data_IF_033692852892
#
_entry.id   IF_033692852892
#
_cell.length_a   1.000
_cell.length_b   1.000
_cell.length_c   1.000
_cell.angle_alpha   90.00
_cell.angle_beta   90.00
_cell.angle_gamma   90.00
#
_symmetry.space_group_name_H-M   'P 1'
#
loop_
_entity.id
_entity.type
_entity.pdbx_description
1 polymer ?
#
# COMPACT_ATOMS: atom_id res chain seq x y z
N UNK A 1 2.31 -25.04 6.19
CA UNK A 1 2.49 -24.00 5.47
C UNK A 1 0.85 -23.32 6.09
N UNK A 2 0.86 -22.38 5.04
CA UNK A 2 -0.51 -21.69 5.15
C UNK A 2 -1.54 -21.71 3.56
N UNK A 3 -2.92 -22.10 3.81
CA UNK A 3 -3.81 -22.07 2.79
C UNK A 3 -3.24 -21.31 2.47
N UNK A 4 -3.74 -21.42 1.03
CA UNK A 4 -3.74 -20.45 -0.33
C UNK A 4 -5.04 -20.82 -0.77
N UNK A 5 -6.27 -20.09 -1.14
CA UNK A 5 -7.25 -19.90 -1.52
C UNK A 5 -8.19 -18.91 -3.04
N UNK A 6 -8.48 -19.35 -4.22
CA UNK A 6 -8.84 -18.76 -4.89
C UNK A 6 -10.38 -18.39 -4.92
N UNK A 7 -10.48 -17.44 -4.62
CA UNK A 7 -11.87 -16.27 -4.34
C UNK A 7 -12.18 -16.24 -5.93
N UNK A 8 -13.75 -16.70 -6.39
CA UNK A 8 -13.81 -15.92 -7.60
C UNK A 8 -15.18 -15.34 -7.83
N UNK A 9 -15.80 -14.67 -8.52
CA UNK A 9 -16.50 -13.46 -8.92
C UNK A 9 -17.44 -14.44 -9.97
N UNK A 10 -18.71 -14.63 -9.80
CA UNK A 10 -19.64 -14.96 -10.98
C UNK A 10 -19.12 -14.23 -12.60
N UNK A 11 -19.24 -14.94 -13.36
CA UNK A 11 -18.99 -14.30 -14.48
C UNK A 11 -20.45 -14.29 -15.27
N UNK A 12 -20.87 -12.94 -16.09
CA UNK A 12 -21.93 -12.77 -16.92
C UNK A 12 -21.44 -13.12 -18.49
N UNK A 13 -22.93 -12.97 -19.01
CA UNK A 13 -22.73 -14.00 -20.50
C UNK A 13 -21.88 -13.21 -21.21
N UNK A 14 -21.40 -12.20 -21.30
CA UNK A 14 -19.83 -11.50 -22.07
C UNK A 14 -19.20 -12.33 -21.90
N UNK A 15 -18.50 -13.29 -20.29
CA UNK A 15 -17.48 -13.34 -19.86
C UNK A 15 -16.65 -12.44 -18.99
N UNK A 16 -17.47 -11.46 -18.54
CA UNK A 16 -16.75 -10.31 -17.63
C UNK A 16 -17.29 -10.80 -16.56
N UNK A 17 -16.75 -10.26 -15.05
CA UNK A 17 -17.15 -10.48 -13.90
C UNK A 17 -18.78 -9.38 -13.55
N UNK A 18 -19.32 -10.49 -13.40
CA UNK A 18 -20.46 -9.45 -12.62
C UNK A 18 -20.22 -8.65 -11.69
N UNK A 19 -21.26 -8.01 -11.84
CA UNK A 19 -21.15 -6.51 -10.68
C UNK A 19 -21.62 -6.48 -9.42
N UNK A 20 -22.57 -7.74 -9.15
CA UNK A 20 -23.19 -7.18 -7.87
C UNK A 20 -22.28 -8.89 -6.75
N UNK A 21 -22.09 -9.61 -8.26
CA UNK A 21 -20.78 -10.52 -7.22
C UNK A 21 -19.75 -10.23 -6.97
N UNK A 22 -18.94 -9.47 -7.93
CA UNK A 22 -17.54 -8.66 -7.69
C UNK A 22 -17.99 -8.23 -6.23
N UNK A 23 -18.97 -6.70 -6.02
CA UNK A 23 -19.38 -6.13 -4.82
C UNK A 23 -19.09 -7.17 -3.77
N UNK A 24 -19.54 -7.95 -3.57
CA UNK A 24 -19.87 -9.28 -2.29
C UNK A 24 -18.50 -9.73 -2.25
N UNK A 25 -17.96 -10.12 -3.22
CA UNK A 25 -16.37 -10.68 -3.16
C UNK A 25 -15.96 -10.04 -2.56
N UNK A 26 -15.75 -8.21 -3.00
CA UNK A 26 -14.73 -7.73 -2.24
C UNK A 26 -15.12 -7.19 -0.56
N UNK A 27 -16.68 -7.38 -0.29
CA UNK A 27 -16.86 -7.05 0.81
C UNK A 27 -16.31 -8.14 1.41
N UNK A 28 -16.36 -9.36 1.57
CA UNK A 28 -16.17 -10.50 2.29
C UNK A 28 -14.86 -10.67 1.72
N UNK A 29 -13.83 -10.28 1.11
CA UNK A 29 -12.46 -10.18 1.06
C UNK A 29 -11.76 -9.10 1.94
N UNK A 30 -12.94 -7.86 2.25
CA UNK A 30 -11.88 -7.55 3.02
C UNK A 30 -12.79 -7.53 4.50
N UNK A 31 -13.68 -7.83 4.34
CA UNK A 31 -13.95 -8.87 6.18
C UNK A 31 -13.39 -9.72 6.64
N UNK A 32 -12.75 -10.70 5.51
CA UNK A 32 -11.66 -11.64 5.93
C UNK A 32 -10.02 -10.65 6.67
N UNK A 33 -10.10 -10.00 5.45
CA UNK A 33 -8.85 -9.18 6.10
C UNK A 33 -8.91 -8.04 7.79
N UNK A 34 -10.12 -7.79 7.95
CA UNK A 34 -10.53 -7.24 8.92
C UNK A 34 -10.34 -7.67 10.26
N UNK A 35 -10.75 -9.37 9.62
CA UNK A 35 -10.75 -10.52 11.15
C UNK A 35 -9.25 -10.75 10.95
N UNK A 36 -8.58 -10.75 10.43
CA UNK A 36 -6.57 -11.11 10.72
C UNK A 36 -6.74 -12.04 10.43
N UNK A 37 -7.85 -12.45 9.27
CA UNK A 37 -7.32 -13.84 8.28
C UNK A 37 -6.42 -14.50 7.54
N UNK A 38 -6.18 -13.42 7.05
CA UNK A 38 -5.42 -13.09 5.97
C UNK A 38 -4.26 -12.38 5.88
N UNK A 39 -2.81 -13.11 5.42
CA UNK A 39 -1.52 -12.67 5.52
C UNK A 39 -0.92 -11.75 4.24
N UNK A 40 -1.48 -12.24 2.57
CA UNK A 40 -1.39 -12.03 1.43
C UNK A 40 -2.56 -11.97 0.62
N UNK A 41 -2.25 -10.69 -0.36
CA UNK A 41 -3.47 -11.11 -1.35
C UNK A 41 -3.39 -10.71 -2.50
N UNK A 42 -3.87 -11.68 -3.83
CA UNK A 42 -2.86 -10.82 -4.84
C UNK A 42 -4.22 -11.05 -5.51
N UNK A 43 -4.30 -10.54 -6.85
CA UNK A 43 -5.61 -10.60 -7.80
C UNK A 43 -5.06 -10.85 -8.83
N UNK A 44 -4.90 -12.02 -9.80
CA UNK A 44 -4.33 -12.97 -10.97
C UNK A 44 -4.72 -12.44 -12.47
N UNK A 45 -3.64 -11.42 -13.19
CA UNK A 45 -3.92 -11.08 -14.12
C UNK A 45 -4.09 -12.01 -15.60
N UNK A 46 -3.66 -11.74 -16.74
CA UNK A 46 -3.43 -12.46 -17.73
C UNK A 46 -2.54 -14.04 -17.60
N UNK A 47 -1.72 -13.93 -16.49
CA UNK A 47 -1.34 -15.26 -16.41
C UNK A 47 -1.76 -16.19 -15.21
N UNK A 48 -2.93 -15.77 -15.13
CA UNK A 48 -3.71 -16.55 -14.06
C UNK A 48 -3.20 -16.72 -12.49
N UNK A 49 -3.62 -18.33 -12.20
CA UNK A 49 -3.45 -18.35 -10.58
C UNK A 49 -1.65 -18.59 -10.68
N UNK A 50 -1.75 -19.58 -12.07
CA UNK A 50 0.24 -19.76 -11.55
C UNK A 50 1.20 -18.81 -11.67
N UNK A 51 1.10 -17.24 -12.55
CA UNK A 51 1.41 -16.17 -12.32
C UNK A 51 1.15 -15.16 -10.90
N UNK A 52 0.51 -15.72 -10.54
CA UNK A 52 -0.01 -14.87 -8.42
C UNK A 52 0.52 -15.62 -8.00
N UNK A 53 0.53 -17.06 -8.03
CA UNK A 53 1.42 -17.71 -6.73
C UNK A 53 2.40 -17.59 -6.50
N UNK A 54 3.14 -17.45 -8.10
CA UNK A 54 4.29 -17.26 -8.40
C UNK A 54 5.10 -15.82 -8.08
N UNK A 55 4.35 -14.57 -8.01
CA UNK A 55 4.71 -13.53 -7.24
C UNK A 55 4.15 -13.17 -6.67
N UNK A 56 3.53 -13.93 -5.81
CA UNK A 56 3.02 -13.51 -4.21
C UNK A 56 4.42 -14.41 -3.55
N UNK A 57 5.19 -15.43 -3.96
CA UNK A 57 6.50 -16.27 -3.38
C UNK A 57 7.74 -15.67 -3.49
N UNK A 58 7.57 -14.30 -4.87
CA UNK A 58 9.00 -13.74 -5.02
C UNK A 58 9.67 -12.96 -3.47
N UNK A 59 8.83 -12.13 -2.83
CA UNK A 59 8.41 -11.07 -2.24
C UNK A 59 9.82 -11.71 -0.95
N UNK A 60 9.06 -12.62 -0.24
CA UNK A 60 9.57 -12.77 1.07
C UNK A 60 10.38 -14.76 0.53
N UNK A 61 10.56 -14.89 -0.33
CA UNK A 61 11.01 -16.47 -1.17
C UNK A 61 10.65 -17.36 -0.26
N UNK A 62 8.94 -17.83 -0.52
CA UNK A 62 8.29 -18.62 0.00
C UNK A 62 8.18 -19.58 -1.23
N UNK A 63 7.94 -20.82 -1.05
CA UNK A 63 7.69 -21.56 -2.03
C UNK A 63 6.29 -21.98 -1.78
N UNK A 64 5.89 -22.44 -3.20
CA UNK A 64 4.21 -23.09 -3.03
C UNK A 64 4.05 -24.66 -3.41
N UNK A 65 3.23 -25.59 -2.47
CA UNK A 65 2.67 -26.76 -3.37
C UNK A 65 1.30 -26.76 -3.14
N UNK A 66 0.86 -27.13 -4.68
CA UNK A 66 -0.43 -27.01 -4.97
C UNK A 66 -1.00 -28.48 -4.59
N UNK A 67 -1.99 -28.37 -4.07
CA UNK A 67 -3.04 -29.63 -3.70
C UNK A 67 -2.92 -30.42 -4.52
N UNK A 68 -2.94 -32.04 -4.05
CA UNK A 68 -2.92 -33.25 -5.19
C UNK A 68 -4.52 -33.42 -5.59
N UNK A 69 -5.18 -32.60 -4.93
CA UNK A 69 -6.53 -32.81 -5.02
C UNK A 69 -7.40 -31.42 -5.88
N UNK A 70 -6.63 -30.67 -6.17
CA UNK A 70 -7.42 -29.79 -6.73
C UNK A 70 -7.47 -30.24 -8.30
N UNK A 71 -8.93 -29.72 -8.55
CA UNK A 71 -9.63 -29.76 -9.46
C UNK A 71 -9.02 -29.67 -10.58
N UNK A 72 -8.90 -30.68 -11.68
CA UNK A 72 -8.99 -30.42 -13.55
C UNK A 72 -9.31 -29.01 -13.85
N UNK A 73 -10.09 -28.91 -13.62
CA UNK A 73 -11.52 -27.60 -13.93
C UNK A 73 -10.74 -26.09 -13.52
N UNK A 74 -10.24 -26.49 -12.89
CA UNK A 74 -8.91 -24.77 -12.66
C UNK A 74 -8.25 -24.36 -13.24
N UNK A 75 -8.29 -23.67 -13.92
CA UNK A 75 -7.31 -23.29 -15.32
C UNK A 75 -6.37 -22.20 -14.41
N UNK A 76 -5.12 -22.85 -14.45
CA UNK A 76 -4.38 -21.95 -13.62
C UNK A 76 -3.29 -21.06 -14.19
N UNK A 77 -3.68 -20.80 -15.77
CA UNK A 77 -3.10 -20.08 -16.72
C UNK A 77 -4.34 -19.15 -17.05
N UNK A 78 -5.37 -19.67 -17.25
CA UNK A 78 -6.88 -18.64 -17.45
C UNK A 78 -6.97 -17.26 -17.26
N UNK A 79 -6.91 -16.16 -17.66
CA UNK A 79 -6.99 -14.93 -16.67
C UNK A 79 -8.66 -15.28 -16.24
N UNK A 80 -7.97 -14.39 -15.10
CA UNK A 80 -8.86 -14.52 -13.55
C UNK A 80 -9.22 -13.54 -12.77
N UNK A 81 -9.38 -12.42 -13.81
CA UNK A 81 -9.97 -11.17 -13.59
C UNK A 81 -11.07 -11.03 -12.72
N UNK A 82 -11.07 -10.19 -11.68
CA UNK A 82 -12.34 -10.17 -10.60
C UNK A 82 -11.89 -11.15 -9.41
N UNK A 83 -11.18 -11.81 -9.60
CA UNK A 83 -10.49 -13.04 -8.40
C UNK A 83 -9.56 -12.77 -7.91
N UNK A 84 -9.19 -13.37 -6.61
CA UNK A 84 -8.22 -12.93 -5.26
C UNK A 84 -7.70 -14.38 -5.10
N UNK A 85 -6.45 -13.98 -4.96
CA UNK A 85 -5.55 -15.26 -4.43
C UNK A 85 -5.55 -14.55 -2.59
N UNK A 86 -6.26 -15.26 -1.63
CA UNK A 86 -5.29 -15.76 -0.66
C UNK A 86 -4.94 -16.26 0.43
N UNK A 87 -4.02 -15.94 0.90
CA UNK A 87 -3.19 -16.61 1.56
C UNK A 87 -3.58 -16.50 3.31
N UNK A 88 -4.11 -17.51 3.77
CA UNK A 88 -4.73 -17.23 5.04
C UNK A 88 -3.84 -17.70 6.24
N UNK A 89 -3.43 -17.58 7.13
CA UNK A 89 -3.25 -17.48 8.23
C UNK A 89 -3.37 -18.96 9.43
N UNK A 90 -2.88 -19.98 9.08
CA UNK A 90 -3.13 -21.04 9.18
C UNK A 90 -3.55 -21.14 10.67
N UNK A 91 -2.64 -20.70 11.73
CA UNK A 91 -2.78 -20.30 13.40
C UNK A 91 -4.12 -19.65 13.52
N UNK A 92 -4.38 -18.45 13.33
CA UNK A 92 -5.48 -17.77 13.10
C UNK A 92 -6.86 -18.85 12.44
N UNK A 93 -6.87 -18.87 11.71
CA UNK A 93 -7.69 -19.76 11.07
C UNK A 93 -7.88 -20.89 12.19
N UNK A 94 -7.40 -21.35 12.50
CA UNK A 94 -7.84 -22.45 13.67
C UNK A 94 -8.42 -22.14 15.04
N UNK A 95 -7.48 -20.88 15.36
CA UNK A 95 -8.56 -20.37 16.74
C UNK A 95 -10.02 -19.43 15.87
N UNK A 96 -9.95 -19.09 14.77
CA UNK A 96 -11.34 -18.66 14.78
C UNK A 96 -12.27 -19.95 14.29
N UNK A 97 -12.10 -21.21 14.08
CA UNK A 97 -12.56 -22.36 13.82
C UNK A 97 -13.27 -22.36 15.54
N UNK A 98 -12.16 -22.65 15.98
CA UNK A 98 -12.42 -23.06 17.64
C UNK A 98 -13.60 -22.49 18.14
N UNK A 99 -13.06 -20.99 18.19
CA UNK A 99 -14.26 -19.64 18.67
C UNK A 99 -15.52 -19.81 18.41
N UNK A 100 -16.22 -20.30 16.72
CA UNK A 100 -17.50 -20.39 16.18
C UNK A 100 -17.85 -21.67 17.02
N UNK A 101 -16.77 -22.68 17.24
CA UNK A 101 -17.45 -24.25 18.01
C UNK A 101 -17.84 -23.76 19.37
N UNK A 102 -17.22 -23.13 19.68
CA UNK A 102 -17.58 -22.59 21.07
C UNK A 102 -18.76 -22.16 21.54
N UNK A 103 -19.06 -21.10 20.56
CA UNK A 103 -19.93 -20.20 20.91
C UNK A 103 -21.44 -21.27 20.14
N UNK A 104 -21.36 -22.17 19.48
CA UNK A 104 -22.79 -22.95 19.14
C UNK A 104 -23.18 -23.86 20.79
N UNK A 105 -22.64 -23.44 21.93
CA UNK A 105 -23.53 -23.85 23.44
C UNK A 105 -25.18 -22.91 22.91
N UNK A 106 -26.40 -23.64 23.23
CA UNK A 106 -26.98 -22.59 23.54
C UNK A 106 -27.33 -22.10 24.90
N UNK A 107 -27.21 -20.80 24.72
CA UNK A 107 -27.09 -19.52 25.68
C UNK A 107 -28.80 -19.22 25.59
N UNK A 108 -29.21 -19.46 26.69
CA UNK A 108 -30.55 -19.58 27.23
C UNK A 108 -30.79 -18.25 27.56
N UNK A 109 -31.82 -17.06 27.18
CA UNK A 109 -32.22 -15.85 27.52
C UNK A 109 -31.39 -15.15 27.92
N UNK A 110 -30.60 -13.86 27.14
CA UNK A 110 -30.52 -12.40 27.74
C UNK A 110 -31.31 -11.80 26.51
N UNK A 111 -32.35 -11.13 27.07
CA UNK A 111 -32.92 -9.68 26.46
C UNK A 111 -32.17 -8.72 26.52
N UNK A 112 -31.49 -8.05 25.32
CA UNK A 112 -31.13 -6.45 25.00
C UNK A 112 -31.29 -6.18 24.16
N UNK A 113 -32.22 -4.75 23.25
CA UNK A 113 -32.36 -4.72 22.20
C UNK A 113 -31.30 -3.41 22.34
N UNK A 114 -31.06 -3.33 21.10
CA UNK A 114 -30.47 -1.78 20.63
C UNK A 114 -30.54 -2.05 19.18
N UNK A 115 -31.24 -1.63 18.37
CA UNK A 115 -30.85 -1.62 16.90
C UNK A 115 -29.91 -0.51 16.25
N UNK A 116 -29.02 -0.72 15.74
CA UNK A 116 -28.26 0.35 15.28
C UNK A 116 -28.30 -0.50 13.87
N UNK A 117 -28.04 0.28 12.66
CA UNK A 117 -28.36 0.61 11.59
C UNK A 117 -27.43 -0.48 10.44
N UNK A 118 -28.17 -1.17 9.58
CA UNK A 118 -27.41 -1.93 8.34
C UNK A 118 -25.98 -1.68 8.54
N UNK A 119 -24.74 -2.28 9.08
CA UNK A 119 -23.97 -2.88 8.93
C UNK A 119 -24.35 -4.75 9.06
N UNK A 120 -24.75 -5.45 7.91
CA UNK A 120 -24.52 -6.75 7.80
C UNK A 120 -23.48 -6.93 8.51
N UNK A 121 -23.63 -7.78 10.18
CA UNK A 121 -22.76 -8.06 10.88
C UNK A 121 -22.48 -9.47 10.19
N UNK A 122 -21.19 -9.51 9.08
CA UNK A 122 -20.81 -10.66 8.80
C UNK A 122 -19.94 -11.70 9.94
N UNK A 123 -20.89 -12.53 10.41
CA UNK A 123 -20.40 -13.38 11.58
C UNK A 123 -19.40 -14.16 11.07
N UNK A 124 -18.07 -14.35 12.27
CA UNK A 124 -16.96 -15.15 11.92
C UNK A 124 -17.60 -16.39 11.13
N UNK A 125 -18.45 -17.15 11.23
CA UNK A 125 -18.92 -18.17 10.99
C UNK A 125 -18.96 -17.99 9.41
N UNK A 126 -19.73 -17.07 8.93
CA UNK A 126 -19.86 -16.80 7.47
C UNK A 126 -18.73 -16.60 6.87
N UNK A 127 -17.69 -15.82 7.43
CA UNK A 127 -16.64 -15.86 6.71
C UNK A 127 -15.90 -17.21 6.53
N UNK A 128 -15.96 -17.88 7.35
CA UNK A 128 -15.07 -19.48 7.76
C UNK A 128 -16.09 -20.00 6.54
N UNK A 129 -17.69 -20.33 6.38
CA UNK A 129 -18.15 -20.65 5.08
C UNK A 129 -18.13 -20.26 4.15
N UNK A 130 -17.01 -18.99 3.84
CA UNK A 130 -17.32 -18.08 2.92
C UNK A 130 -15.23 -18.39 2.13
N UNK A 131 -14.63 -19.46 3.23
CA UNK A 131 -12.93 -20.21 2.76
C UNK A 131 -13.57 -21.53 2.75
N UNK A 132 -14.44 -22.15 3.29
CA UNK A 132 -15.08 -23.63 2.59
C UNK A 132 -15.42 -23.63 1.54
N UNK A 133 -16.63 -22.66 0.77
CA UNK A 133 -16.95 -22.71 -0.25
C UNK A 133 -15.57 -22.23 -1.28
N UNK A 134 -14.53 -21.88 -1.17
CA UNK A 134 -13.65 -21.16 -2.08
C UNK A 134 -12.73 -22.27 -2.58
N UNK A 135 -11.80 -22.36 -3.63
CA UNK A 135 -11.18 -23.10 -3.89
C UNK A 135 -9.60 -23.40 -3.46
N UNK A 136 -9.26 -24.56 -2.17
CA UNK A 136 -8.45 -24.13 -1.82
C UNK A 136 -7.04 -24.53 -2.88
N UNK A 137 -6.00 -24.02 -3.06
CA UNK A 137 -5.22 -23.79 -4.44
C UNK A 137 -3.68 -24.73 -3.69
N UNK A 138 -3.74 -24.88 -2.48
CA UNK A 138 -2.48 -25.47 -1.77
C UNK A 138 -1.62 -25.01 -0.73
N UNK A 139 -1.25 -25.13 -0.19
CA UNK A 139 -0.32 -24.62 0.83
C UNK A 139 1.27 -23.84 0.52
N UNK A 140 1.73 -22.60 1.12
CA UNK A 140 3.32 -22.25 0.98
C UNK A 140 3.83 -23.43 1.87
N UNK A 141 5.10 -23.00 1.74
CA UNK A 141 6.46 -24.23 2.03
C UNK A 141 7.42 -22.91 2.26
N UNK A 142 7.98 -24.04 2.86
CA UNK A 142 9.85 -23.46 3.37
C UNK A 142 11.08 -23.63 1.96
N UNK A 143 10.60 -24.19 1.06
CA UNK A 143 11.49 -24.57 0.37
C UNK A 143 11.08 -23.42 -1.12
N UNK A 144 12.11 -23.18 -1.54
CA UNK A 144 11.91 -21.87 -2.61
C UNK A 144 11.31 -22.64 -3.80
N UNK A 145 10.14 -23.08 -4.42
CA UNK A 145 10.24 -23.93 -5.28
C UNK A 145 8.79 -24.09 -5.84
N UNK A 146 8.15 -23.97 -6.56
CA UNK A 146 6.47 -24.30 -6.89
C UNK A 146 6.23 -26.06 -7.02
N UNK A 147 5.56 -26.68 -6.41
CA UNK A 147 5.36 -27.76 -6.87
C UNK A 147 3.88 -28.40 -6.89
N UNK A 148 3.69 -28.17 -8.16
CA UNK A 148 2.42 -29.62 -8.85
C UNK A 148 2.44 -30.59 -8.65
N UNK A 149 2.06 -31.67 -8.11
CA UNK A 149 2.11 -33.27 -8.16
C UNK A 149 3.58 -33.99 -8.17
N UNK A 150 4.17 -34.44 -9.23
CA UNK A 150 5.63 -35.08 -9.16
C UNK A 150 6.54 -33.07 -9.98
N UNK A 151 5.93 -32.29 -10.74
CA UNK A 151 6.87 -31.41 -11.16
C UNK A 151 7.23 -30.26 -10.41
N UNK A 152 8.29 -30.28 -10.26
CA UNK A 152 9.01 -28.89 -9.38
C UNK A 152 9.73 -27.87 -10.07
N UNK A 153 9.48 -26.65 -10.02
CA UNK A 153 9.79 -25.92 -10.74
C UNK A 153 10.59 -25.04 -9.75
N UNK A 154 11.87 -24.84 -9.59
CA UNK A 154 12.76 -23.69 -8.71
C UNK A 154 12.58 -22.51 -8.82
N UNK A 155 12.08 -21.80 -8.09
CA UNK A 155 11.95 -20.57 -8.07
C UNK A 155 13.08 -19.41 -8.56
N UNK A 156 14.27 -19.50 -8.10
CA UNK A 156 15.69 -18.93 -9.09
C UNK A 156 15.88 -19.18 -10.30
N UNK A 157 15.04 -20.13 -11.14
CA UNK A 157 15.18 -20.07 -12.47
C UNK A 157 13.70 -19.60 -12.91
N UNK A 158 12.58 -19.42 -12.24
CA UNK A 158 11.42 -18.59 -12.50
C UNK A 158 11.76 -17.06 -12.33
N UNK A 159 12.25 -16.78 -11.21
CA UNK A 159 13.26 -15.33 -10.93
C UNK A 159 14.08 -14.69 -11.84
N UNK A 160 14.73 -15.74 -12.30
CA UNK A 160 15.67 -15.05 -13.20
C UNK A 160 14.92 -15.12 -14.84
N UNK A 161 14.03 -15.56 -15.52
CA UNK A 161 13.48 -15.96 -16.48
C UNK A 161 12.51 -13.98 -16.49
N UNK A 162 11.84 -14.08 -15.20
CA UNK A 162 11.09 -12.60 -15.09
C UNK A 162 12.04 -11.52 -14.85
N UNK A 163 13.27 -11.56 -14.63
CA UNK A 163 13.96 -9.98 -14.48
C UNK A 163 14.57 -10.74 -15.74
N UNK A 164 15.34 -11.40 -16.64
CA UNK A 164 15.88 -11.23 -17.56
C UNK A 164 15.24 -10.67 -18.57
N UNK A 165 13.64 -10.71 -18.82
CA UNK A 165 12.73 -10.17 -20.00
C UNK A 165 13.05 -8.85 -20.38
N UNK A 166 13.31 -7.97 -19.10
CA UNK A 166 13.74 -6.44 -19.65
C UNK A 166 14.82 -6.18 -19.24
N UNK A 167 15.62 -7.05 -19.05
CA UNK A 167 17.46 -6.78 -18.55
C UNK A 167 17.58 -6.07 -19.86
N UNK A 168 17.68 -6.49 -21.18
CA UNK A 168 18.20 -5.37 -22.22
C UNK A 168 17.71 -4.21 -22.04
N UNK A 169 16.78 -3.86 -21.54
CA UNK A 169 15.85 -2.34 -22.00
C UNK A 169 16.15 -1.25 -20.89
N UNK A 170 16.01 -1.98 -19.31
CA UNK A 170 16.20 -1.70 -17.99
C UNK A 170 16.67 -2.65 -17.36
N UNK A 171 17.52 -2.65 -17.51
CA UNK A 171 18.40 -3.78 -16.39
C UNK A 171 17.83 -3.48 -14.57
N UNK A 172 18.10 -3.98 -14.16
CA UNK A 172 17.37 -5.16 -12.54
C UNK A 172 18.57 -4.56 -11.59
N UNK A 173 19.85 -4.30 -12.14
CA UNK A 173 20.98 -4.14 -11.06
C UNK A 173 22.10 -3.23 -12.26
N UNK A 174 22.38 -2.21 -11.23
CA UNK A 174 23.59 -1.43 -12.00
C UNK A 174 24.74 -1.66 -11.16
N UNK A 175 25.88 -2.25 -12.34
CA UNK A 175 27.05 -2.75 -11.79
C UNK A 175 28.08 -1.30 -10.90
N UNK A 176 27.57 -1.44 -9.63
CA UNK A 176 28.33 -0.46 -8.43
C UNK A 176 29.85 -1.17 -7.79
N UNK A 177 31.15 -0.56 -8.04
CA UNK A 177 32.32 -1.29 -7.59
C UNK A 177 32.16 -0.69 -5.84
N UNK A 178 30.71 -0.04 -5.39
CA UNK A 178 30.71 0.01 -4.32
C UNK A 178 29.68 -0.62 -3.64
N UNK A 179 29.89 -1.64 -2.51
CA UNK A 179 29.26 -2.00 -1.80
C UNK A 179 27.66 -1.14 -0.89
N UNK A 180 26.79 -1.67 -1.07
CA UNK A 180 25.60 -0.53 -0.23
C UNK A 180 26.08 -0.82 1.61
N UNK A 181 25.76 0.28 2.23
CA UNK A 181 26.10 -0.02 3.63
C UNK A 181 24.80 -0.89 4.09
N UNK A 182 25.20 -1.43 4.96
CA UNK A 182 24.31 -2.25 6.15
C UNK A 182 23.45 -1.51 6.76
N UNK A 183 22.28 -1.37 6.78
CA UNK A 183 21.50 -0.12 7.82
C UNK A 183 20.84 -1.20 8.92
N UNK A 184 21.17 -0.52 9.85
CA UNK A 184 21.18 -1.59 11.15
C UNK A 184 20.13 -0.94 11.80
N UNK A 185 18.75 -1.47 12.04
CA UNK A 185 17.60 -1.06 12.85
C UNK A 185 17.96 -0.50 13.72
N UNK A 186 18.40 0.83 14.45
CA UNK A 186 18.63 1.13 15.68
C UNK A 186 16.90 1.74 16.41
N UNK A 187 16.09 1.18 17.00
CA UNK A 187 14.63 1.74 17.82
C UNK A 187 15.45 2.85 18.52
N UNK A 188 15.10 3.97 18.50
CA UNK A 188 15.18 5.11 19.30
C UNK A 188 14.93 4.77 20.59
N UNK A 189 15.59 4.56 21.42
CA UNK A 189 15.79 4.42 22.91
C UNK A 189 15.33 5.13 23.54
N UNK A 190 14.63 6.99 23.01
CA UNK A 190 13.77 7.98 23.61
C UNK A 190 12.68 8.77 22.39
N UNK A 191 11.88 8.68 22.61
CA UNK A 191 10.82 9.42 22.13
C UNK A 191 11.58 11.03 21.86
N UNK A 192 11.65 11.58 21.03
CA UNK A 192 12.17 13.16 20.93
C UNK A 192 10.76 13.87 20.68
N UNK A 193 10.98 15.07 21.26
CA UNK A 193 9.81 15.91 21.69
C UNK A 193 10.75 17.19 20.97
N UNK A 194 9.79 18.12 20.00
CA UNK A 194 9.79 19.41 20.09
C UNK A 194 10.38 19.94 21.74
N UNK A 195 11.13 21.01 21.46
CA UNK A 195 12.27 21.90 22.24
C UNK A 195 10.74 22.75 22.65
N UNK A 196 9.78 23.85 21.22
CA UNK A 196 8.86 23.90 21.32
C UNK A 196 7.95 23.61 21.24
N UNK A 197 6.99 22.93 22.01
CA UNK A 197 5.69 22.36 21.78
C UNK A 197 4.34 23.18 21.29
N UNK A 198 3.86 22.85 20.34
CA UNK A 198 2.23 23.19 19.58
C UNK A 198 1.26 22.08 19.74
N UNK A 199 0.42 22.87 20.70
CA UNK A 199 -0.94 21.74 20.20
C UNK A 199 -1.65 21.55 19.15
N UNK A 200 -1.47 22.38 18.10
CA UNK A 200 -1.98 21.68 16.93
C UNK A 200 -0.92 22.67 16.01
N UNK A 201 0.02 21.83 15.19
CA UNK A 201 0.88 22.21 14.59
C UNK A 201 0.78 22.63 12.89
N UNK A 202 0.62 23.90 12.32
CA UNK A 202 0.39 24.16 10.86
C UNK A 202 1.18 23.56 10.15
N UNK A 203 0.92 23.06 8.68
CA UNK A 203 1.38 22.93 7.83
C UNK A 203 1.32 23.43 6.70
N UNK A 204 2.25 23.58 5.78
CA UNK A 204 2.31 24.58 4.66
C UNK A 204 2.74 23.72 3.65
N UNK A 205 1.85 23.33 2.45
CA UNK A 205 2.16 22.47 1.85
C UNK A 205 1.87 23.63 0.41
N UNK A 206 3.03 23.60 -0.29
CA UNK A 206 3.63 24.23 -1.06
C UNK A 206 3.07 23.35 -2.55
N UNK A 207 1.95 23.78 -3.56
CA UNK A 207 1.85 23.80 -4.53
C UNK A 207 2.36 24.13 -5.62
N UNK A 208 3.27 23.68 -6.45
CA UNK A 208 3.86 23.84 -7.51
C UNK A 208 3.01 23.35 -9.27
N UNK A 209 3.50 24.00 -10.02
CA UNK A 209 3.24 23.53 -11.58
C UNK A 209 3.34 21.62 -11.61
N UNK A 210 2.31 21.13 -11.86
CA UNK A 210 2.68 19.44 -11.69
C UNK A 210 2.39 18.57 -10.71
N UNK A 211 2.61 19.54 -9.14
CA UNK A 211 2.05 19.06 -7.88
C UNK A 211 1.27 18.26 -7.86
N UNK A 212 0.80 17.10 -7.14
CA UNK A 212 0.01 16.22 -7.51
C UNK A 212 -0.11 15.97 -5.76
N UNK A 213 -1.17 15.70 -5.61
CA UNK A 213 -1.52 14.73 -3.84
C UNK A 213 -1.50 15.84 -2.58
N UNK A 214 -1.65 16.95 -3.27
CA UNK A 214 -1.70 17.95 -2.08
C UNK A 214 -2.86 18.01 -0.67
N UNK A 215 -4.06 17.43 -2.23
CA UNK A 215 -5.44 16.91 -0.95
C UNK A 215 -5.15 16.19 0.06
N UNK A 216 -4.57 14.79 -0.40
CA UNK A 216 -4.60 13.62 0.72
C UNK A 216 -3.53 13.92 1.39
N UNK A 217 -2.26 14.47 1.23
CA UNK A 217 -1.36 14.97 2.12
C UNK A 217 -2.02 15.62 3.43
N UNK A 218 -2.68 16.87 2.67
CA UNK A 218 -3.74 17.28 3.64
C UNK A 218 -4.23 17.05 5.02
N UNK A 219 -5.22 15.82 4.05
CA UNK A 219 -5.78 15.34 5.01
C UNK A 219 -5.35 14.09 5.94
N UNK A 220 -4.21 13.68 5.33
CA UNK A 220 -3.13 13.12 6.36
C UNK A 220 -2.74 13.74 7.51
N UNK A 221 -2.60 14.70 7.14
CA UNK A 221 -1.79 15.54 8.12
C UNK A 221 -3.29 16.04 9.30
N UNK A 222 -4.50 16.47 8.49
CA UNK A 222 -5.72 17.27 9.54
C UNK A 222 -6.02 15.36 10.31
N UNK A 223 -5.64 14.24 9.87
CA UNK A 223 -5.99 12.94 10.64
C UNK A 223 -5.37 13.00 12.00
N UNK A 224 -4.13 13.80 11.24
CA UNK A 224 -2.87 13.39 12.76
C UNK A 224 -2.99 14.29 13.91
N UNK A 225 -4.19 15.53 13.67
CA UNK A 225 -4.55 16.35 14.37
C UNK A 225 -3.27 17.83 14.24
N UNK A 226 -2.81 18.00 13.00
CA UNK A 226 -2.26 19.22 12.49
C UNK A 226 -3.52 20.33 12.00
N UNK A 227 -3.42 21.47 11.70
CA UNK A 227 -3.65 22.26 10.92
C UNK A 227 -3.01 23.01 9.21
N UNK A 228 -3.23 21.79 7.97
CA UNK A 228 -2.83 21.53 7.07
C UNK A 228 -3.63 23.08 5.86
N UNK A 229 -1.80 23.68 5.83
CA UNK A 229 -2.97 25.27 4.88
C UNK A 229 -2.07 24.47 3.14
N UNK A 230 -2.68 24.61 2.40
CA UNK A 230 -2.35 24.50 0.86
C UNK A 230 -2.14 25.78 0.22
N UNK A 231 -1.07 26.17 -0.19
CA UNK A 231 -0.44 27.45 -0.47
C UNK A 231 0.06 27.23 -2.09
N UNK A 232 -1.04 27.54 -2.97
CA UNK A 232 -0.75 27.45 -4.81
C UNK A 232 0.30 28.46 -4.86
N UNK A 233 1.13 28.14 -5.54
CA UNK A 233 2.20 29.46 -6.04
C UNK A 233 1.32 29.82 -8.14
N UNK A 234 1.49 31.03 -7.71
CA UNK A 234 0.58 31.34 -9.07
C UNK A 234 2.12 32.12 -9.83
N UNK A 235 2.19 31.58 -11.21
CA UNK A 235 3.44 31.53 -11.76
C UNK A 235 2.78 31.73 -13.43
N UNK A 236 1.91 32.92 -13.25
CA UNK A 236 1.45 32.73 -14.36
C UNK A 236 2.14 34.20 -15.09
N UNK A 237 2.57 34.66 -14.37
CA UNK A 237 3.18 36.11 -14.72
C UNK A 237 4.47 36.22 -13.59
N UNK A 238 5.30 37.22 -13.72
CA UNK A 238 6.37 37.17 -12.97
C UNK A 238 6.53 38.45 -11.56
N UNK A 239 4.95 38.99 -11.36
CA UNK A 239 4.64 39.77 -10.98
C UNK A 239 4.03 38.70 -9.58
N UNK A 240 3.07 37.44 -10.27
CA UNK A 240 2.42 36.86 -10.07
C UNK A 240 3.66 35.94 -8.61
N UNK A 241 4.84 35.37 -9.82
CA UNK A 241 5.79 34.81 -8.66
C UNK A 241 6.41 35.57 -7.61
N UNK A 242 6.56 36.52 -7.73
CA UNK A 242 7.52 37.90 -6.60
C UNK A 242 6.57 37.94 -5.56
N UNK A 243 5.05 38.07 -6.22
CA UNK A 243 4.15 37.84 -5.28
C UNK A 243 3.73 36.36 -4.14
N UNK A 244 3.43 35.61 -4.98
CA UNK A 244 4.19 34.26 -4.01
C UNK A 244 5.47 34.01 -3.56
N UNK A 245 6.39 34.07 -3.88
CA UNK A 245 7.57 34.24 -3.08
C UNK A 245 7.33 34.97 -1.73
N UNK A 246 6.91 36.20 -1.18
CA UNK A 246 6.47 36.81 -0.48
C UNK A 246 5.50 36.72 0.71
N UNK A 247 4.56 35.92 -0.34
CA UNK A 247 3.45 35.40 0.54
C UNK A 247 3.43 33.90 1.13
N UNK A 248 4.51 33.11 0.42
CA UNK A 248 4.84 31.94 0.95
C UNK A 248 6.21 31.85 2.38
N UNK A 249 6.77 33.11 2.28
CA UNK A 249 7.63 33.01 3.15
C UNK A 249 7.33 33.82 4.46
N UNK A 250 5.98 34.75 3.89
CA UNK A 250 4.83 34.92 5.25
C UNK A 250 4.57 34.29 5.87
N UNK A 251 3.79 33.04 5.09
CA UNK A 251 3.14 31.55 5.60
C UNK A 251 4.34 30.92 6.59
N UNK A 252 5.49 30.62 6.32
CA UNK A 252 6.52 29.79 6.59
C UNK A 252 6.44 30.23 7.93
N UNK A 253 6.76 31.65 8.43
CA UNK A 253 7.12 31.97 9.38
C UNK A 253 5.81 32.22 10.79
N UNK A 254 4.59 31.61 10.46
CA UNK A 254 3.52 30.75 10.84
C UNK A 254 3.30 29.32 11.10
N UNK A 255 3.91 29.00 10.29
CA UNK A 255 4.31 27.37 10.36
C UNK A 255 5.51 26.50 11.38
N UNK A 256 4.83 25.36 11.26
CA UNK A 256 5.67 24.65 12.27
C UNK A 256 5.70 24.17 11.14
N UNK A 257 5.85 23.43 10.01
CA UNK A 257 6.48 22.44 9.13
C UNK A 257 6.29 22.81 7.56
N UNK A 258 6.77 22.08 6.93
CA UNK A 258 6.77 22.59 5.47
C UNK A 258 6.70 20.82 5.01
N UNK A 259 5.72 20.81 4.02
CA UNK A 259 5.37 19.23 3.56
C UNK A 259 5.46 19.49 1.64
N UNK A 260 6.43 19.57 1.16
CA UNK A 260 6.98 18.78 -0.18
C UNK A 260 5.98 17.68 -0.90
N UNK A 261 4.49 17.99 -1.21
CA UNK A 261 3.97 16.50 -1.77
C UNK A 261 4.80 16.24 -3.29
N UNK A 262 3.98 15.04 -3.58
CA UNK A 262 4.46 14.62 -5.08
C UNK A 262 4.46 14.88 -6.14
N UNK A 263 4.10 14.58 -7.46
CA UNK A 263 3.70 14.89 -8.55
C UNK A 263 4.97 14.81 -9.54
N UNK A 264 4.90 15.66 -10.42
CA UNK A 264 5.47 15.75 -11.80
C UNK A 264 5.89 17.32 -11.67
N UNK A 265 6.14 17.44 -11.22
CA UNK A 265 6.81 19.66 -11.39
C UNK A 265 7.81 19.67 -12.29
N UNK A 266 7.32 20.32 -13.71
CA UNK A 266 8.14 20.33 -14.67
C UNK A 266 8.37 19.26 -15.22
N UNK A 267 7.84 18.33 -15.94
CA UNK A 267 7.85 16.84 -16.41
C UNK A 267 9.01 15.74 -16.08
N UNK A 268 8.78 14.80 -16.58
CA UNK A 268 9.99 13.87 -16.09
C UNK A 268 11.14 13.82 -17.26
N UNK A 269 11.83 14.83 -16.99
CA UNK A 269 13.57 15.48 -17.84
C UNK A 269 14.38 14.72 -17.43
N UNK A 270 15.19 14.71 -18.48
CA UNK A 270 16.74 13.60 -17.92
C UNK A 270 17.13 14.13 -16.69
N UNK A 271 17.05 15.42 -16.60
CA UNK A 271 18.14 16.17 -15.29
C UNK A 271 16.34 16.34 -14.50
N UNK A 272 15.94 15.42 -14.40
CA UNK A 272 14.97 15.28 -13.12
C UNK A 272 14.29 16.55 -12.76
N UNK A 273 12.90 15.62 -12.55
CA UNK A 273 11.54 16.76 -11.80
C UNK A 273 12.09 17.80 -10.73
N UNK A 274 11.81 18.53 -10.23
CA UNK A 274 11.69 19.29 -9.28
C UNK A 274 12.23 20.00 -9.57
N UNK A 275 13.05 20.55 -10.47
CA UNK A 275 14.09 21.82 -11.11
C UNK A 275 13.09 23.10 -9.90
N UNK A 276 11.61 23.38 -11.01
CA UNK A 276 10.84 24.43 -10.46
C UNK A 276 11.13 24.63 -8.87
N UNK A 277 10.69 23.31 -8.24
CA UNK A 277 10.61 23.23 -7.11
C UNK A 277 11.83 23.70 -6.19
N UNK A 278 13.02 23.54 -6.18
CA UNK A 278 14.57 23.79 -5.92
C UNK A 278 14.39 25.39 -6.63
N UNK A 279 14.52 26.07 -7.32
CA UNK A 279 14.59 27.70 -8.24
C UNK A 279 13.99 28.22 -7.00
N UNK A 280 12.61 27.75 -6.86
CA UNK A 280 12.02 28.31 -5.81
C UNK A 280 12.32 28.72 -4.32
N UNK A 281 13.20 27.94 -4.04
CA UNK A 281 13.45 27.34 -2.30
C UNK A 281 14.55 27.87 -2.42
N UNK A 282 15.72 28.61 -3.69
CA UNK A 282 16.54 29.33 -3.69
C UNK A 282 16.55 30.51 -4.07
N UNK A 283 15.17 30.53 -3.65
CA UNK A 283 15.07 32.37 -3.63
C UNK A 283 15.35 32.63 -2.00
N UNK A 284 16.49 34.22 -2.05
CA UNK A 284 16.76 34.46 -0.54
C UNK A 284 16.27 34.70 0.29
N UNK A 285 14.41 35.47 -0.25
CA UNK A 285 13.34 35.29 1.10
C UNK A 285 13.02 34.30 1.45
N UNK A 286 12.34 33.06 0.71
CA UNK A 286 12.31 31.83 0.82
C UNK A 286 13.49 30.93 1.60
N UNK A 287 14.65 31.04 0.94
CA UNK A 287 15.87 30.22 1.61
C UNK A 287 16.21 30.91 3.31
N UNK A 288 16.02 32.35 3.50
CA UNK A 288 16.22 32.77 4.96
C UNK A 288 14.46 32.24 5.85
N UNK A 289 13.47 32.54 4.99
CA UNK A 289 12.49 31.77 6.12
C UNK A 289 12.20 30.31 6.36
N UNK A 290 12.74 29.71 5.86
CA UNK A 290 13.15 28.24 5.59
C UNK A 290 14.16 27.82 6.53
N UNK A 291 15.04 28.60 6.70
CA UNK A 291 16.53 28.30 7.43
C UNK A 291 15.89 28.82 9.20
N UNK A 292 15.32 29.93 8.68
CA UNK A 292 14.86 30.11 10.51
C UNK A 292 14.02 29.66 10.87
N UNK A 293 13.15 28.53 10.10
CA UNK A 293 12.36 27.81 10.21
C UNK A 293 12.68 26.33 11.32
N UNK A 294 14.03 26.19 10.22
CA UNK A 294 14.58 24.83 10.82
C UNK A 294 15.64 24.94 11.81
N UNK A 295 16.65 25.90 11.73
CA UNK A 295 17.33 26.83 12.71
C UNK A 295 17.08 27.10 14.15
N UNK A 296 15.78 28.09 13.78
CA UNK A 296 16.07 29.01 14.92
C UNK A 296 14.37 28.50 15.93
N UNK A 297 13.68 27.59 15.26
CA UNK A 297 12.27 27.48 15.58
C UNK A 297 12.04 26.13 16.01
N UNK A 298 13.41 25.33 15.79
CA UNK A 298 12.67 23.77 15.46
C UNK A 298 11.76 23.03 14.99
N UNK A 299 11.49 23.85 13.96
CA UNK A 299 10.62 23.07 12.37
C UNK A 299 10.70 22.33 11.74
N UNK A 300 10.49 21.59 10.82
CA UNK A 300 10.19 20.79 10.22
C UNK A 300 10.44 20.84 8.97
N UNK A 301 11.19 20.20 7.87
CA UNK A 301 10.89 20.11 6.21
C UNK A 301 10.76 18.64 5.95
N UNK A 302 9.61 18.42 5.65
CA UNK A 302 9.42 16.87 4.38
C UNK A 302 9.12 17.24 3.02
N UNK A 303 9.85 16.53 2.37
CA UNK A 303 9.33 15.99 0.96
C UNK A 303 9.13 14.54 0.32
N UNK A 304 8.28 14.40 -0.64
CA UNK A 304 7.84 13.07 -0.75
C UNK A 304 7.81 12.93 -2.52
N UNK A 305 8.46 11.77 -3.02
CA UNK A 305 8.83 11.39 -4.35
C UNK A 305 9.50 12.59 -4.64
N UNK A 306 8.43 13.23 -5.95
CA UNK A 306 9.28 14.97 -6.52
C UNK A 306 9.14 15.90 -5.61
N UNK A 307 9.03 15.87 -4.42
CA UNK A 307 9.40 16.77 -3.24
C UNK A 307 10.39 16.82 -2.71
N UNK A 308 10.83 14.74 -2.35
CA UNK A 308 11.76 14.53 -2.17
C UNK A 308 13.46 14.89 -3.26
N UNK A 309 12.78 14.37 -4.29
CA UNK A 309 13.66 15.18 -5.71
C UNK A 309 14.54 16.05 -5.82
N UNK A 310 13.92 17.28 -5.23
CA UNK A 310 13.80 18.38 -5.62
C UNK A 310 14.64 18.75 -3.56
#
# INVERSE_FOLDING_TARGET
>A
GDPVYLLQSELNAAGLPDGDSLRELYDRVTALMRAGLVKACWTPGMGGVAEGVMKMALGNRIGFCFDAALSADVDLFGSQYGSFLLEVDAEALVDAKASVEADDEPIADAACGKQTSQEEDCSLQHLLQALEAATLLGETTEVYALQYGSEVLEMPELEKIYEDKLEPVYPCSIMTEETAPTLTDSPAEEIFRASIPCAKPRVLIPVFPGTNCEYDTAKAFAAAGAEPEIFVLNNLSADAVARSVSDFAAKVRESQMIFIPGGFSGGDEPDGSGKFITAFFRNEAVKNSVTRLLEDRDGLMCGICNGFQA
#
